data_IF_485714794845
#
_entry.id   IF_485714794845
#
_cell.length_a   1.000
_cell.length_b   1.000
_cell.length_c   1.000
_cell.angle_alpha   90.00
_cell.angle_beta   90.00
_cell.angle_gamma   90.00
#
_symmetry.space_group_name_H-M   'P 1'
#
loop_
_entity.id
_entity.type
_entity.pdbx_description
1 polymer ?
#
# COMPACT_ATOMS: atom_id res chain seq x y z
N UNK A 1 5.28 63.14 -53.13
CA UNK A 1 4.32 62.68 -51.77
C UNK A 1 4.31 61.44 -51.70
N UNK A 2 4.88 61.29 -50.09
CA UNK A 2 5.23 59.39 -50.25
C UNK A 2 3.99 59.13 -48.64
N UNK A 3 3.43 58.55 -49.43
CA UNK A 3 2.35 57.71 -48.47
C UNK A 3 2.89 56.49 -47.72
N UNK A 4 2.82 56.91 -46.31
CA UNK A 4 3.65 55.53 -45.93
C UNK A 4 2.22 55.14 -45.04
N UNK A 5 2.34 53.93 -45.21
CA UNK A 5 0.98 52.46 -45.00
C UNK A 5 1.88 52.09 -43.55
N UNK A 6 1.20 52.05 -42.97
CA UNK A 6 1.03 51.16 -41.09
C UNK A 6 0.63 50.30 -41.36
N UNK A 7 1.39 48.99 -41.66
CA UNK A 7 1.09 47.60 -41.27
C UNK A 7 1.06 47.30 -39.14
N UNK A 8 -0.45 47.54 -39.10
CA UNK A 8 -0.42 47.13 -37.61
C UNK A 8 -0.61 45.74 -37.75
N UNK A 9 0.46 44.99 -37.08
CA UNK A 9 0.18 43.47 -36.70
C UNK A 9 -0.67 43.46 -35.12
N UNK A 10 -1.70 42.85 -35.42
CA UNK A 10 -2.25 42.48 -34.32
C UNK A 10 -1.70 40.89 -33.65
N UNK A 11 -1.09 40.57 -32.89
CA UNK A 11 -0.85 39.59 -31.89
C UNK A 11 -1.76 39.31 -31.11
N UNK A 12 -2.68 38.03 -32.08
CA UNK A 12 -3.67 37.63 -30.51
C UNK A 12 -3.20 36.45 -29.66
N UNK A 13 -2.72 37.54 -28.38
CA UNK A 13 -2.22 35.93 -27.60
C UNK A 13 -3.41 35.20 -27.03
N UNK A 14 -3.42 34.06 -27.69
CA UNK A 14 -4.42 32.64 -27.40
C UNK A 14 -3.56 32.47 -25.73
N UNK A 15 -4.01 32.83 -24.76
CA UNK A 15 -4.51 32.18 -23.42
C UNK A 15 -4.87 30.85 -23.17
N UNK A 16 -3.77 29.83 -23.10
CA UNK A 16 -4.14 28.56 -23.39
C UNK A 16 -4.49 28.22 -21.67
N UNK A 17 -5.78 28.69 -20.78
CA UNK A 17 -5.72 28.04 -19.55
C UNK A 17 -5.90 26.71 -19.44
N UNK A 18 -4.52 25.96 -19.08
CA UNK A 18 -4.82 24.77 -18.81
C UNK A 18 -5.11 24.66 -17.04
N UNK A 19 -6.75 24.29 -17.50
CA UNK A 19 -7.66 24.23 -16.12
C UNK A 19 -7.18 22.57 -15.51
N UNK A 20 -6.44 22.19 -15.12
CA UNK A 20 -6.16 20.95 -14.51
C UNK A 20 -7.10 20.46 -13.65
N UNK A 21 -8.20 19.63 -14.23
CA UNK A 21 -9.36 18.99 -13.62
C UNK A 21 -8.78 18.27 -12.72
N UNK A 22 -8.47 18.68 -11.29
CA UNK A 22 -8.45 17.65 -10.16
C UNK A 22 -9.54 16.93 -9.88
N UNK A 23 -9.72 15.73 -10.35
CA UNK A 23 -10.71 14.82 -10.25
C UNK A 23 -11.03 14.92 -8.43
N UNK A 24 -11.86 15.72 -7.74
CA UNK A 24 -12.41 14.86 -6.36
C UNK A 24 -12.60 13.85 -6.31
N UNK A 25 -11.83 13.76 -5.58
CA UNK A 25 -11.88 11.98 -4.70
C UNK A 25 -13.27 12.07 -4.37
N UNK A 26 -14.17 11.28 -4.78
CA UNK A 26 -15.71 11.55 -4.08
C UNK A 26 -15.72 10.74 -2.86
N UNK A 27 -14.75 10.51 -2.00
CA UNK A 27 -14.78 9.63 -0.64
C UNK A 27 -14.49 10.46 0.52
N UNK A 28 -14.22 11.63 0.03
CA UNK A 28 -14.34 12.29 1.68
C UNK A 28 -12.80 12.47 2.37
N UNK A 29 -12.07 10.84 2.15
CA UNK A 29 -10.78 11.06 2.96
C UNK A 29 -9.53 11.40 1.98
N UNK A 30 -8.61 12.02 2.57
CA UNK A 30 -7.23 11.74 1.93
C UNK A 30 -6.34 11.21 2.05
N UNK A 31 -5.07 10.91 1.52
CA UNK A 31 -4.36 9.90 0.82
C UNK A 31 -4.22 9.45 2.29
N UNK A 32 -4.03 8.28 2.87
CA UNK A 32 -3.81 7.74 4.11
C UNK A 32 -2.65 6.27 3.75
N UNK A 33 -1.46 6.67 5.30
CA UNK A 33 -0.53 5.53 5.10
C UNK A 33 -1.12 4.89 6.51
N UNK A 34 -0.78 3.23 6.11
CA UNK A 34 -1.22 2.30 7.25
C UNK A 34 -0.71 1.13 7.23
N UNK A 35 -0.45 1.05 8.97
CA UNK A 35 0.69 -0.17 9.04
C UNK A 35 -0.30 -1.16 9.90
N UNK A 36 -0.81 -2.05 9.40
CA UNK A 36 -1.33 -3.64 9.60
C UNK A 36 -0.58 -4.58 10.06
N UNK A 37 -0.89 -4.44 11.47
CA UNK A 37 -0.06 -5.09 12.54
C UNK A 37 -0.46 -6.71 12.58
N UNK A 38 0.07 -7.97 12.25
CA UNK A 38 -0.41 -8.93 12.35
C UNK A 38 0.94 -9.97 13.53
N UNK A 39 0.79 -10.54 14.45
CA UNK A 39 1.18 -11.40 15.45
C UNK A 39 0.84 -12.58 15.94
N UNK A 40 -0.55 -12.83 15.03
CA UNK A 40 -1.05 -14.07 15.43
C UNK A 40 -1.54 -15.07 14.34
N UNK A 41 -1.57 -16.68 14.54
CA UNK A 41 -1.97 -17.53 13.88
C UNK A 41 -3.49 -18.03 13.91
N UNK A 42 -4.07 -17.21 12.97
CA UNK A 42 -6.00 -17.51 13.04
C UNK A 42 -6.28 -17.38 11.55
N UNK A 43 -6.62 -18.11 11.06
CA UNK A 43 -7.15 -17.96 9.32
C UNK A 43 -8.59 -17.59 9.25
N UNK A 44 -9.17 -17.47 10.28
CA UNK A 44 -10.34 -16.58 10.42
C UNK A 44 -9.99 -14.96 10.33
N UNK A 45 -9.12 -14.94 11.34
CA UNK A 45 -8.85 -13.34 11.77
C UNK A 45 -7.34 -12.93 10.67
N UNK A 46 -7.15 -13.54 10.30
CA UNK A 46 -6.25 -13.35 9.03
C UNK A 46 -6.51 -12.82 7.78
N UNK A 47 -7.96 -13.74 7.46
CA UNK A 47 -9.08 -13.17 6.37
C UNK A 47 -9.68 -12.03 6.74
N UNK A 48 -9.97 -11.49 7.66
CA UNK A 48 -10.83 -10.65 8.24
C UNK A 48 -9.79 -9.54 8.20
N UNK A 49 -8.40 -9.46 8.39
CA UNK A 49 -7.32 -8.39 8.67
C UNK A 49 -7.25 -7.93 6.83
N UNK A 50 -6.98 -8.56 6.48
CA UNK A 50 -6.73 -8.40 4.84
C UNK A 50 -8.41 -8.13 3.90
N UNK A 51 -9.66 -8.56 4.50
CA UNK A 51 -10.54 -7.75 4.16
C UNK A 51 -10.86 -6.40 4.58
N UNK A 52 -10.18 -6.07 5.98
CA UNK A 52 -10.15 -4.95 6.82
C UNK A 52 -9.57 -3.84 5.29
N UNK A 53 -8.05 -4.28 5.26
CA UNK A 53 -7.25 -4.10 3.97
C UNK A 53 -7.74 -3.41 2.84
N UNK A 54 -8.62 -4.46 2.42
CA UNK A 54 -9.05 -4.25 0.98
C UNK A 54 -10.67 -3.07 0.75
N UNK A 55 -11.28 -3.36 2.32
CA UNK A 55 -12.39 -2.08 2.51
C UNK A 55 -11.84 -0.70 2.69
N UNK A 56 -10.29 -0.65 3.19
CA UNK A 56 -9.92 0.49 3.78
C UNK A 56 -9.36 1.23 2.08
N UNK A 57 -8.93 0.71 0.87
CA UNK A 57 -8.70 0.98 -0.38
C UNK A 57 -9.72 0.99 -0.64
N UNK A 58 -10.92 0.85 -0.77
CA UNK A 58 -11.66 0.83 -1.49
C UNK A 58 -12.56 1.89 -1.10
N UNK A 59 -12.42 2.68 0.29
CA UNK A 59 -12.86 3.62 0.79
C UNK A 59 -12.05 4.96 0.26
N UNK A 60 -10.41 4.76 0.24
CA UNK A 60 -9.88 5.92 0.21
C UNK A 60 -9.56 5.98 -1.57
N UNK A 61 -10.48 5.33 -2.72
CA UNK A 61 -9.78 5.10 -3.72
C UNK A 61 -8.58 4.88 -4.45
N UNK A 62 -8.46 4.41 -5.59
CA UNK A 62 -6.89 3.59 -5.99
C UNK A 62 -5.92 5.61 -6.01
N UNK A 63 -5.30 4.89 -5.51
CA UNK A 63 -3.84 5.80 -5.42
C UNK A 63 -3.59 6.42 -3.69
N UNK A 64 -4.75 6.66 -3.40
CA UNK A 64 -5.12 7.47 -2.37
C UNK A 64 -4.47 6.55 -0.56
N UNK A 65 -3.78 5.17 -0.60
CA UNK A 65 -3.12 4.60 0.12
C UNK A 65 -1.77 4.31 0.06
N UNK A 66 -1.05 4.45 0.93
CA UNK A 66 0.14 3.44 1.38
C UNK A 66 -0.28 2.30 2.42
N UNK A 67 -0.30 0.92 2.30
CA UNK A 67 -0.60 0.03 3.07
C UNK A 67 0.37 -0.77 3.62
N UNK A 68 1.12 -1.14 4.74
CA UNK A 68 1.95 -2.20 4.89
C UNK A 68 1.30 -3.23 5.94
N UNK A 69 1.51 -4.72 5.52
CA UNK A 69 1.41 -5.31 6.66
C UNK A 69 2.55 -5.97 7.11
N UNK A 70 2.82 -5.67 8.51
CA UNK A 70 4.24 -6.18 9.39
C UNK A 70 3.57 -7.64 9.88
N UNK A 71 4.47 -8.43 9.50
CA UNK A 71 3.70 -9.61 9.99
C UNK A 71 5.20 -10.09 11.20
N UNK A 72 5.56 -10.64 11.85
CA UNK A 72 6.47 -11.37 12.93
C UNK A 72 5.29 -11.84 13.86
N UNK A 73 6.40 -13.39 14.71
CA UNK A 73 5.92 -14.06 15.67
C UNK A 73 5.18 -15.02 14.65
N UNK A 74 3.91 -15.68 15.42
CA UNK A 74 3.15 -15.98 14.50
C UNK A 74 2.11 -15.64 13.40
N UNK A 75 2.28 -13.99 13.23
CA UNK A 75 2.03 -13.44 12.14
C UNK A 75 2.59 -14.15 10.81
N UNK A 76 3.75 -14.59 10.67
CA UNK A 76 4.71 -15.08 9.28
C UNK A 76 3.46 -16.19 9.01
N UNK A 77 2.55 -16.70 10.02
CA UNK A 77 2.00 -17.91 9.28
C UNK A 77 0.88 -17.88 8.32
N UNK A 78 0.57 -16.39 8.17
CA UNK A 78 -0.18 -15.82 7.20
C UNK A 78 0.68 -15.55 5.74
N UNK A 79 1.77 -15.89 5.63
CA UNK A 79 2.07 -16.45 4.58
C UNK A 79 2.45 -17.62 4.08
N UNK A 80 2.35 -18.29 5.29
CA UNK A 80 2.67 -19.69 4.96
C UNK A 80 1.56 -21.13 5.47
N UNK A 81 1.31 -21.01 6.39
CA UNK A 81 -0.42 -21.80 7.05
C UNK A 81 -1.90 -21.52 6.63
N UNK A 82 -1.84 -20.06 6.80
CA UNK A 82 -3.06 -19.79 6.37
C UNK A 82 -2.70 -19.91 5.01
N UNK A 83 -2.01 -19.72 4.01
CA UNK A 83 -2.21 -19.73 2.25
C UNK A 83 -1.98 -21.30 1.79
N UNK A 84 -2.12 -22.00 3.06
CA UNK A 84 -2.35 -23.78 2.30
C UNK A 84 -3.18 -24.06 2.96
N UNK A 85 -4.06 -23.44 4.23
CA UNK A 85 -5.64 -23.53 4.77
C UNK A 85 -6.83 -23.34 3.80
N UNK A 86 -5.92 -22.03 2.73
CA UNK A 86 -7.28 -21.23 2.43
C UNK A 86 -7.24 -20.45 1.35
N UNK A 87 -7.72 -21.47 -0.25
CA UNK A 87 -7.79 -20.25 -1.23
C UNK A 87 -7.80 -18.77 -1.52
N UNK A 88 -8.89 -18.37 -0.15
CA UNK A 88 -9.28 -17.33 -0.20
C UNK A 88 -8.44 -16.31 0.42
N UNK A 89 -7.55 -16.82 1.53
CA UNK A 89 -6.38 -15.68 1.82
C UNK A 89 -5.25 -15.76 0.93
N UNK A 90 -5.02 -16.52 -0.08
CA UNK A 90 -4.20 -16.08 -1.01
C UNK A 90 -4.84 -15.38 -1.99
N UNK A 91 -6.18 -15.48 -2.45
CA UNK A 91 -6.73 -14.29 -3.97
C UNK A 91 -6.45 -12.78 -2.91
N UNK A 92 -6.65 -12.95 -1.48
CA UNK A 92 -6.80 -11.89 -0.76
C UNK A 92 -5.41 -11.26 -0.59
N UNK A 93 -4.22 -12.06 -0.84
CA UNK A 93 -2.92 -11.65 -0.60
C UNK A 93 -2.63 -11.43 -2.12
N UNK A 94 -3.18 -11.41 -3.01
CA UNK A 94 -2.68 -11.75 -4.93
C UNK A 94 -3.21 -10.52 -4.86
N UNK A 95 -4.48 -9.86 -4.59
CA UNK A 95 -5.32 -8.67 -4.52
C UNK A 95 -5.01 -7.57 -4.61
N UNK A 96 -4.34 -7.51 -2.64
CA UNK A 96 -3.38 -6.32 -2.08
C UNK A 96 -2.40 -6.17 -2.49
N UNK A 97 -1.76 -7.21 -2.89
CA UNK A 97 -0.33 -7.22 -3.85
C UNK A 97 -0.51 -6.29 -5.31
N UNK A 98 -1.04 -6.59 -5.57
CA UNK A 98 -1.47 -5.81 -7.10
C UNK A 98 -2.03 -4.51 -6.94
N UNK A 99 -1.94 -4.21 -5.89
CA UNK A 99 -3.07 -2.88 -5.29
C UNK A 99 -2.00 -2.12 -4.71
N UNK A 100 -0.30 -3.29 -4.55
CA UNK A 100 0.95 -1.97 -4.38
C UNK A 100 0.93 -2.14 -2.46
N UNK A 101 0.12 -2.85 -2.08
CA UNK A 101 0.46 -3.21 -0.38
C UNK A 101 1.59 -4.72 -0.69
N UNK A 102 2.40 -3.56 0.40
CA UNK A 102 3.37 -4.31 0.86
C UNK A 102 3.15 -5.37 2.23
N UNK A 103 3.52 -6.12 2.18
CA UNK A 103 4.29 -7.59 3.30
C UNK A 103 5.54 -7.79 3.89
N UNK A 104 5.87 -6.62 4.85
CA UNK A 104 7.13 -7.09 5.82
C UNK A 104 6.96 -8.05 6.56
N UNK A 105 8.14 -9.13 6.59
CA UNK A 105 8.43 -9.87 7.47
C UNK A 105 9.46 -9.93 8.02
N UNK A 106 9.74 -10.18 9.65
CA UNK A 106 10.32 -10.18 10.21
C UNK A 106 11.48 -11.22 10.04
N UNK A 107 12.69 -10.91 10.03
CA UNK A 107 13.78 -11.64 9.75
C UNK A 107 14.29 -12.25 11.67
N UNK A 108 13.78 -11.55 12.58
CA UNK A 108 14.26 -12.31 14.11
C UNK A 108 12.98 -13.24 13.83
N UNK A 109 12.17 -13.58 13.34
CA UNK A 109 11.12 -14.46 13.08
C UNK A 109 11.64 -15.88 12.45
N UNK A 110 12.01 -15.34 11.22
CA UNK A 110 12.36 -16.77 10.49
C UNK A 110 14.02 -17.21 10.89
N UNK A 111 14.57 -16.42 11.12
CA UNK A 111 15.67 -16.89 11.87
C UNK A 111 15.50 -17.89 13.33
N UNK A 112 14.79 -17.02 14.17
CA UNK A 112 14.42 -17.71 15.16
C UNK A 112 13.44 -19.09 15.38
N UNK A 113 12.77 -18.96 14.22
CA UNK A 113 11.80 -20.14 14.02
C UNK A 113 12.02 -21.14 13.26
N UNK A 114 13.09 -21.22 11.89
CA UNK A 114 14.42 -21.58 11.35
C UNK A 114 13.04 -21.87 9.77
N UNK A 115 12.13 -20.53 10.07
CA UNK A 115 11.58 -20.88 8.54
C UNK A 115 12.03 -20.15 7.46
N UNK A 116 12.60 -20.69 6.76
CA UNK A 116 12.68 -20.62 5.59
C UNK A 116 11.88 -19.48 4.49
N UNK A 117 12.95 -18.42 3.50
CA UNK A 117 11.88 -17.49 3.05
C UNK A 117 11.35 -18.36 1.88
N UNK A 118 11.70 -19.16 0.93
CA UNK A 118 10.88 -19.61 0.21
C UNK A 118 10.16 -21.09 0.72
N UNK A 119 9.44 -20.97 1.46
CA UNK A 119 8.56 -21.83 2.52
C UNK A 119 7.25 -20.68 2.60
N UNK A 120 7.42 -19.42 2.10
CA UNK A 120 6.52 -18.11 1.98
C UNK A 120 5.84 -18.04 1.40
N UNK A 121 4.60 -17.92 0.82
CA UNK A 121 3.75 -17.53 -0.24
C UNK A 121 4.51 -16.22 -0.65
N UNK A 122 4.83 -16.13 -2.64
CA UNK A 122 5.42 -15.37 -3.04
C UNK A 122 5.53 -13.90 -2.18
N UNK A 123 6.66 -14.33 -0.98
CA UNK A 123 7.92 -13.96 -0.58
C UNK A 123 9.50 -13.55 -1.23
N UNK A 124 10.00 -12.45 -0.91
CA UNK A 124 11.00 -12.18 -1.60
C UNK A 124 12.08 -11.58 -0.77
N UNK A 125 13.38 -11.37 -0.64
CA UNK A 125 14.28 -10.89 -0.05
C UNK A 125 14.12 -9.02 0.56
N UNK A 126 13.01 -8.74 -0.52
CA UNK A 126 12.64 -7.29 -0.04
C UNK A 126 11.80 -6.59 0.80
N UNK A 127 10.90 -8.04 0.93
CA UNK A 127 10.01 -8.03 1.84
C UNK A 127 10.76 -8.38 3.30
N UNK A 128 11.54 -8.59 3.26
CA UNK A 128 12.23 -8.89 5.18
C UNK A 128 13.01 -7.62 5.45
N UNK A 129 12.48 -7.57 6.56
CA UNK A 129 13.11 -6.80 7.91
C UNK A 129 13.74 -7.10 8.73
N UNK A 130 14.36 -6.09 9.53
CA UNK A 130 15.55 -6.89 10.66
C UNK A 130 14.55 -7.34 11.52
N UNK A 131 13.72 -6.14 12.01
CA UNK A 131 12.47 -6.21 12.94
C UNK A 131 11.49 -6.20 12.93
N UNK A 132 10.59 -7.15 13.20
CA UNK A 132 8.88 -6.37 12.69
C UNK A 132 8.12 -5.17 13.61
N UNK A 133 9.10 -5.61 14.61
CA UNK A 133 8.52 -4.40 15.91
C UNK A 133 9.34 -3.34 15.99
N UNK A 134 10.49 -2.70 15.38
CA UNK A 134 11.57 -1.86 14.83
C UNK A 134 10.70 -1.52 13.77
N UNK A 135 9.91 -2.14 12.37
CA UNK A 135 10.02 -1.60 11.31
C UNK A 135 8.34 -1.38 12.08
N UNK A 136 7.32 -1.52 12.68
CA UNK A 136 6.21 -0.95 12.96
C UNK A 136 6.66 0.65 13.77
N UNK A 137 7.78 0.73 14.69
CA UNK A 137 8.46 1.87 15.18
C UNK A 137 8.44 3.03 14.33
N UNK A 138 9.16 2.39 13.29
CA UNK A 138 9.79 3.15 12.16
C UNK A 138 8.72 4.10 11.11
N UNK A 139 8.09 2.66 11.01
CA UNK A 139 6.74 3.45 9.93
C UNK A 139 5.83 4.59 10.67
N UNK A 140 5.47 3.99 12.43
CA UNK A 140 4.78 5.12 12.71
C UNK A 140 5.57 6.72 12.66
N UNK A 141 6.80 6.76 12.60
CA UNK A 141 7.82 7.85 12.98
C UNK A 141 7.59 8.22 11.26
N UNK A 142 7.26 7.82 10.85
CA UNK A 142 6.68 8.15 8.84
C UNK A 142 5.54 8.40 8.70
N UNK A 143 4.73 8.41 9.94
CA UNK A 143 3.55 9.03 9.84
C UNK A 143 2.29 7.91 9.20
N UNK A 144 2.73 6.80 9.57
CA UNK A 144 1.57 5.43 9.38
C UNK A 144 0.91 5.19 10.68
N UNK A 145 -0.59 5.07 10.02
CA UNK A 145 -1.56 4.85 11.21
C UNK A 145 -0.98 3.85 11.53
N UNK A 146 -1.17 3.43 13.13
CA UNK A 146 -1.05 1.57 13.65
C UNK A 146 -2.34 1.56 13.36
N UNK A 147 -2.70 -0.17 12.56
CA UNK A 147 -3.83 -0.64 13.15
C UNK A 147 -3.76 -2.21 13.07
N UNK A 148 -4.29 -2.97 14.28
CA UNK A 148 -4.18 -3.90 14.84
C UNK A 148 -5.57 -4.62 14.73
N UNK A 149 -5.97 -5.36 13.38
CA UNK A 149 -7.16 -5.80 12.88
C UNK A 149 -7.25 -7.45 13.68
#
# INVERSE_FOLDING_TARGET
VKILTSISVLIFSVLVSITSAFASDSSGYEKQQAVYHVNYYDTKRSIGAMRNAQNHINALGEGNHEIRFVLHGDGVELLRKVTQESDKAVELIDSLRNQGVKFNICNNTLVGRKIALEDLYFADASDVVPSGVAEIGKLQQQGFVYLRP
#
